data_IF_377277976756
#
_entry.id   IF_377277976756
#
_cell.length_a   1.000
_cell.length_b   1.000
_cell.length_c   1.000
_cell.angle_alpha   90.00
_cell.angle_beta   90.00
_cell.angle_gamma   90.00
#
_symmetry.space_group_name_H-M   'P 1'
#
loop_
_entity.id
_entity.type
_entity.pdbx_description
1 polymer ?
#
# COMPACT_ATOMS: atom_id res chain seq x y z
N UNK A 1 127.33 -5.63 24.77
CA UNK A 1 126.06 -6.04 25.71
C UNK A 1 125.01 -5.10 25.99
N UNK A 2 123.86 -5.45 25.77
CA UNK A 2 122.68 -4.11 25.72
C UNK A 2 122.65 -3.70 26.76
N UNK A 3 122.88 -2.21 27.22
CA UNK A 3 122.08 -1.58 28.32
C UNK A 3 121.01 -1.03 27.42
N UNK A 4 119.66 -1.21 28.32
CA UNK A 4 118.04 -1.19 28.00
C UNK A 4 118.02 0.59 28.82
N UNK A 5 118.26 1.29 27.94
CA UNK A 5 117.51 2.90 29.02
C UNK A 5 116.35 2.69 29.28
N UNK A 6 115.99 2.43 30.64
CA UNK A 6 114.74 2.49 31.09
C UNK A 6 114.58 4.62 31.57
N UNK A 7 114.17 4.83 30.41
CA UNK A 7 113.25 6.06 30.45
C UNK A 7 112.08 6.27 31.34
N UNK A 8 112.18 6.47 32.85
CA UNK A 8 111.62 6.77 33.50
C UNK A 8 110.50 8.16 33.41
N UNK A 9 109.52 8.09 32.32
CA UNK A 9 108.95 9.08 32.35
C UNK A 9 108.01 9.55 32.92
N UNK A 10 107.65 9.06 34.65
CA UNK A 10 106.77 9.01 35.03
C UNK A 10 106.58 10.51 35.38
N UNK A 11 107.92 11.44 35.76
CA UNK A 11 107.84 12.85 36.08
C UNK A 11 107.14 13.87 34.91
N UNK A 12 107.62 13.47 33.66
CA UNK A 12 107.48 14.47 32.73
C UNK A 12 105.80 14.42 32.16
N UNK A 13 105.58 12.75 32.39
CA UNK A 13 103.73 12.80 32.61
C UNK A 13 103.03 13.52 33.93
N UNK A 14 103.58 13.18 35.00
CA UNK A 14 102.89 13.82 35.98
C UNK A 14 103.01 15.41 35.44
N UNK A 15 104.11 16.34 35.33
CA UNK A 15 103.92 17.73 34.46
C UNK A 15 102.95 17.97 33.72
N UNK A 16 103.06 17.18 32.51
CA UNK A 16 101.88 17.67 31.72
C UNK A 16 100.85 17.51 32.31
N UNK A 17 100.27 16.14 33.13
CA UNK A 17 98.84 16.12 34.02
C UNK A 17 99.01 16.85 34.30
N UNK A 18 99.56 17.57 35.29
CA UNK A 18 99.33 18.87 36.19
C UNK A 18 99.11 20.10 34.89
N UNK A 19 99.86 20.59 34.04
CA UNK A 19 99.55 21.50 33.27
C UNK A 19 98.53 21.26 32.36
N UNK A 20 98.14 20.22 32.18
CA UNK A 20 96.15 19.86 31.36
C UNK A 20 95.54 20.27 32.21
N UNK A 21 96.04 19.34 33.91
CA UNK A 21 94.88 19.81 34.98
C UNK A 21 94.66 21.23 34.83
N UNK A 22 95.63 22.01 34.93
CA UNK A 22 95.71 23.60 34.85
C UNK A 22 95.16 23.75 34.24
N UNK A 23 95.45 24.08 33.20
CA UNK A 23 94.59 24.09 31.44
C UNK A 23 93.10 23.88 31.68
N UNK A 24 92.33 22.55 32.04
CA UNK A 24 91.47 22.70 32.17
C UNK A 24 91.00 22.69 33.19
N UNK A 25 91.36 23.37 34.35
CA UNK A 25 90.32 24.09 35.34
C UNK A 25 90.18 25.79 34.93
N UNK A 26 91.36 26.03 34.90
CA UNK A 26 91.33 27.46 34.58
C UNK A 26 90.86 28.23 33.59
N UNK A 27 90.64 26.96 32.08
CA UNK A 27 90.39 27.61 31.29
C UNK A 27 89.55 27.04 30.43
N UNK A 28 89.13 25.53 30.27
CA UNK A 28 88.25 24.79 29.86
C UNK A 28 87.36 24.82 30.42
N UNK A 29 86.94 24.21 31.78
CA UNK A 29 85.68 24.24 32.91
C UNK A 29 85.37 25.56 33.27
N UNK A 30 85.45 26.65 32.88
CA UNK A 30 85.10 28.45 32.47
C UNK A 30 84.48 28.56 30.89
N UNK A 31 85.17 27.64 30.12
CA UNK A 31 84.36 28.10 29.17
C UNK A 31 83.32 27.35 28.57
N UNK A 32 83.33 26.29 29.21
CA UNK A 32 83.01 25.20 29.43
C UNK A 32 80.83 25.91 30.06
N UNK A 33 81.50 25.88 31.29
CA UNK A 33 80.57 26.04 32.50
C UNK A 33 79.36 27.67 32.05
N UNK A 34 80.51 28.78 30.93
CA UNK A 34 80.05 30.10 30.06
C UNK A 34 79.18 29.70 29.36
N UNK A 35 79.88 28.51 28.41
CA UNK A 35 79.03 28.30 27.33
C UNK A 35 77.47 27.49 27.43
N UNK A 36 77.33 26.80 28.36
CA UNK A 36 76.48 26.00 28.78
C UNK A 36 75.40 27.27 29.72
N UNK A 37 75.84 28.08 30.30
CA UNK A 37 75.14 28.57 30.97
C UNK A 37 74.46 29.82 29.94
N UNK A 38 75.46 30.75 29.15
CA UNK A 38 74.70 31.07 28.21
C UNK A 38 74.01 30.45 26.72
N UNK A 39 74.10 29.15 26.18
CA UNK A 39 73.28 27.91 26.02
C UNK A 39 71.59 27.55 26.53
N UNK A 40 71.79 28.02 27.80
CA UNK A 40 70.65 27.50 28.38
C UNK A 40 70.23 29.15 29.00
N UNK A 41 70.75 30.31 28.73
CA UNK A 41 69.36 31.67 28.50
C UNK A 41 69.53 31.58 26.94
N UNK A 42 69.91 31.36 25.91
CA UNK A 42 69.25 31.69 24.41
C UNK A 42 68.27 30.61 24.31
N UNK A 43 68.52 29.31 24.87
CA UNK A 43 67.35 28.32 24.73
C UNK A 43 66.05 28.56 25.52
N UNK A 44 66.40 29.37 27.09
CA UNK A 44 65.38 29.61 27.85
C UNK A 44 64.85 30.77 26.99
N UNK A 45 64.81 31.98 26.46
CA UNK A 45 64.53 32.72 25.70
C UNK A 45 63.36 32.11 24.39
N UNK A 46 64.86 31.32 23.55
CA UNK A 46 63.89 30.97 22.41
C UNK A 46 62.31 30.03 22.59
N UNK A 47 62.37 29.02 23.89
CA UNK A 47 61.69 28.33 24.28
C UNK A 47 60.46 29.80 24.77
N UNK A 48 60.67 30.77 25.58
CA UNK A 48 59.64 31.36 26.09
C UNK A 48 58.76 32.17 24.61
N UNK A 49 59.79 32.22 23.98
CA UNK A 49 58.88 33.10 22.40
C UNK A 49 58.26 32.25 21.31
N UNK A 50 58.47 30.89 21.49
CA UNK A 50 58.02 30.04 20.86
C UNK A 50 56.82 30.04 21.55
N UNK A 51 56.79 30.06 23.04
CA UNK A 51 55.60 29.43 23.81
C UNK A 51 54.47 30.78 23.73
N UNK A 52 55.12 32.06 24.10
CA UNK A 52 54.29 33.27 23.48
C UNK A 52 53.82 33.24 22.01
N UNK A 53 54.04 33.15 20.86
CA UNK A 53 54.20 32.61 19.72
C UNK A 53 53.06 31.52 19.70
N UNK A 54 52.98 30.17 20.11
CA UNK A 54 51.86 29.09 20.36
C UNK A 54 51.07 29.20 21.11
N UNK A 55 50.89 30.37 22.15
CA UNK A 55 49.25 31.24 22.99
C UNK A 55 49.15 32.18 21.79
N UNK A 56 49.64 32.86 21.07
CA UNK A 56 49.07 33.34 20.36
C UNK A 56 48.14 32.82 19.12
N UNK A 57 48.74 31.77 18.32
CA UNK A 57 48.59 30.84 17.36
C UNK A 57 47.21 30.17 18.15
N UNK A 58 47.27 29.63 19.33
CA UNK A 58 45.73 29.04 19.92
C UNK A 58 44.77 29.90 19.57
N UNK A 59 45.02 31.11 20.21
CA UNK A 59 44.40 32.23 20.38
C UNK A 59 43.22 32.25 18.79
N UNK A 60 44.08 32.51 18.15
CA UNK A 60 43.89 33.00 16.79
C UNK A 60 42.91 31.35 15.90
N UNK A 61 43.56 30.13 16.49
CA UNK A 61 42.91 29.36 16.05
C UNK A 61 41.54 28.76 16.45
N UNK A 62 41.06 29.38 17.99
CA UNK A 62 40.46 29.53 18.89
C UNK A 62 39.16 29.91 18.38
N UNK A 63 39.68 31.39 17.69
CA UNK A 63 38.53 32.01 16.88
C UNK A 63 38.04 31.52 15.88
N UNK A 64 38.97 31.40 15.17
CA UNK A 64 39.01 30.75 13.84
C UNK A 64 37.37 29.72 13.76
N UNK A 65 38.23 28.38 14.49
CA UNK A 65 37.26 27.56 14.63
C UNK A 65 35.43 27.77 15.47
N UNK A 66 35.59 28.96 16.34
CA UNK A 66 34.09 29.29 16.19
C UNK A 66 33.66 30.18 16.00
N UNK A 67 34.21 30.30 14.60
CA UNK A 67 34.09 31.16 13.37
C UNK A 67 33.36 30.33 12.35
N UNK A 68 34.27 29.43 12.07
CA UNK A 68 33.93 28.50 11.58
C UNK A 68 32.34 27.72 11.41
N UNK A 69 32.37 27.27 13.11
CA UNK A 69 31.30 26.51 13.46
C UNK A 69 29.93 27.02 13.69
N UNK A 70 29.82 28.70 13.47
CA UNK A 70 29.10 29.49 13.39
C UNK A 70 28.28 29.48 11.90
N UNK A 71 29.36 29.59 10.73
CA UNK A 71 29.34 29.32 9.62
C UNK A 71 28.43 28.22 9.25
N UNK A 72 29.24 27.04 9.88
CA UNK A 72 28.45 25.99 9.21
C UNK A 72 27.21 26.13 9.80
N UNK A 73 26.94 26.20 11.16
CA UNK A 73 25.37 25.94 11.19
C UNK A 73 24.36 27.20 10.42
N UNK A 74 24.78 28.33 10.32
CA UNK A 74 23.90 29.19 9.35
C UNK A 74 24.16 28.33 8.04
N UNK A 75 24.94 27.58 7.09
CA UNK A 75 24.84 26.97 6.39
C UNK A 75 23.93 25.72 6.50
N UNK A 76 24.10 25.11 7.37
CA UNK A 76 23.22 23.93 7.51
C UNK A 76 21.79 24.13 7.23
N UNK A 77 21.24 25.55 8.43
CA UNK A 77 19.81 26.28 8.31
C UNK A 77 19.39 26.35 6.65
N UNK A 78 20.47 27.27 6.37
CA UNK A 78 19.87 27.53 4.63
C UNK A 78 19.44 26.26 3.51
N UNK A 79 20.64 25.78 4.12
CA UNK A 79 20.42 24.13 3.32
C UNK A 79 19.18 22.95 3.75
N UNK A 80 18.53 23.26 4.94
CA UNK A 80 17.55 22.56 5.44
C UNK A 80 16.06 23.97 4.56
N UNK A 81 16.24 25.10 5.07
CA UNK A 81 15.31 25.66 4.37
C UNK A 81 15.15 26.07 3.10
N UNK A 82 16.17 25.54 1.99
CA UNK A 82 16.58 25.46 0.62
C UNK A 82 15.37 24.04 0.34
N UNK A 83 15.96 23.04 1.49
CA UNK A 83 15.22 21.53 0.94
C UNK A 83 13.86 21.41 1.43
N UNK A 84 13.10 22.16 2.66
CA UNK A 84 11.63 22.24 2.88
C UNK A 84 10.96 22.88 1.97
N UNK A 85 11.42 24.16 1.27
CA UNK A 85 10.91 25.13 0.05
C UNK A 85 10.83 24.10 -0.73
N UNK A 86 11.74 23.43 -1.43
CA UNK A 86 12.29 22.28 -2.77
C UNK A 86 10.78 20.93 -2.94
N UNK A 87 10.80 21.07 -1.18
CA UNK A 87 10.03 19.80 -0.80
C UNK A 87 8.37 20.18 -1.09
N UNK A 88 7.95 21.11 -0.40
CA UNK A 88 6.96 22.08 -0.57
C UNK A 88 6.39 21.97 -2.04
N UNK A 89 7.40 22.74 -2.62
CA UNK A 89 7.32 23.45 -3.94
C UNK A 89 6.42 21.63 -4.84
N UNK A 90 7.25 21.06 -4.77
CA UNK A 90 7.40 19.25 -5.46
C UNK A 90 6.17 18.48 -4.77
N UNK A 91 5.78 18.77 -3.75
CA UNK A 91 4.66 17.97 -3.11
C UNK A 91 3.41 18.78 -3.27
N UNK A 92 3.06 20.00 -3.83
CA UNK A 92 2.21 20.71 -4.12
C UNK A 92 1.61 20.52 -5.36
N UNK A 93 2.67 20.58 -6.76
CA UNK A 93 3.15 20.46 -7.78
C UNK A 93 2.11 18.36 -7.85
N UNK A 94 2.68 17.72 -7.39
CA UNK A 94 2.18 16.69 -7.25
C UNK A 94 0.97 16.08 -6.89
N UNK A 95 0.45 17.28 -5.71
CA UNK A 95 -0.49 16.79 -4.80
C UNK A 95 -2.05 17.16 -5.84
N UNK A 96 -1.83 18.42 -6.45
CA UNK A 96 -2.05 19.13 -7.64
C UNK A 96 -2.61 18.44 -8.57
N UNK A 97 -1.98 17.80 -9.53
CA UNK A 97 -1.93 16.31 -9.95
C UNK A 97 -2.79 15.48 -10.05
N UNK A 98 -2.80 14.91 -8.77
CA UNK A 98 -3.15 13.87 -7.70
C UNK A 98 -4.81 14.23 -7.67
N UNK A 99 -4.49 15.53 -7.12
CA UNK A 99 -6.60 15.76 -6.87
C UNK A 99 -7.57 15.63 -8.55
N UNK A 100 -6.34 16.72 -9.70
CA UNK A 100 -7.37 16.76 -10.55
C UNK A 100 -7.86 15.54 -11.66
N UNK A 101 -6.55 14.32 -11.34
CA UNK A 101 -6.80 12.64 -11.65
C UNK A 101 -7.62 11.96 -11.30
N UNK A 102 -7.63 12.34 -9.75
CA UNK A 102 -8.90 11.71 -8.63
C UNK A 102 -10.05 12.08 -8.94
N UNK A 103 -10.36 13.40 -9.55
CA UNK A 103 -11.55 14.17 -9.71
C UNK A 103 -12.06 14.04 -11.09
N UNK A 104 -11.27 13.70 -12.37
CA UNK A 104 -11.84 13.51 -13.59
C UNK A 104 -11.99 11.25 -13.44
N UNK A 105 -11.47 10.69 -12.29
CA UNK A 105 -12.03 9.35 -12.20
C UNK A 105 -12.99 9.07 -11.38
N UNK A 106 -13.31 10.07 -10.67
CA UNK A 106 -14.78 10.10 -9.63
C UNK A 106 -15.58 10.54 -10.70
N UNK A 107 -15.35 11.77 -11.55
CA UNK A 107 -16.25 11.95 -12.56
C UNK A 107 -16.62 10.76 -13.61
N UNK A 108 -15.80 10.31 -14.51
CA UNK A 108 -15.74 8.89 -14.99
C UNK A 108 -16.70 7.62 -14.79
N UNK A 109 -16.58 7.82 -12.66
CA UNK A 109 -17.09 6.28 -12.41
C UNK A 109 -18.57 6.90 -12.27
N UNK A 110 -18.86 8.28 -11.84
CA UNK A 110 -20.00 8.58 -11.60
C UNK A 110 -20.93 8.05 -12.78
N UNK A 111 -20.54 8.90 -14.13
CA UNK A 111 -20.70 8.99 -15.66
C UNK A 111 -21.29 7.15 -15.84
N UNK A 112 -20.21 6.19 -15.39
CA UNK A 112 -20.74 5.05 -15.67
C UNK A 112 -21.68 4.30 -14.70
N UNK A 113 -21.76 4.83 -13.78
CA UNK A 113 -22.68 4.52 -12.53
C UNK A 113 -23.70 5.18 -13.10
N UNK A 114 -24.27 6.06 -13.74
CA UNK A 114 -25.48 6.54 -14.14
C UNK A 114 -26.09 5.75 -15.19
N UNK A 115 -24.87 5.79 -16.03
CA UNK A 115 -25.05 4.91 -17.53
C UNK A 115 -26.10 3.51 -17.05
N UNK A 116 -25.23 2.48 -16.06
CA UNK A 116 -25.51 1.84 -15.84
C UNK A 116 -26.99 1.65 -14.84
N UNK A 117 -27.48 2.25 -14.03
CA UNK A 117 -28.62 2.85 -13.32
C UNK A 117 -29.98 3.15 -14.61
N UNK A 118 -29.47 3.95 -15.43
CA UNK A 118 -30.12 4.33 -16.68
C UNK A 118 -30.70 2.43 -17.64
N UNK A 119 -29.76 1.94 -17.66
CA UNK A 119 -29.64 0.93 -18.51
C UNK A 119 -30.49 -0.26 -17.70
N UNK A 120 -30.10 -0.34 -16.33
CA UNK A 120 -31.15 -1.32 -15.50
C UNK A 120 -32.48 -1.11 -15.13
N UNK A 121 -32.91 0.67 -15.17
CA UNK A 121 -33.96 0.80 -15.45
C UNK A 121 -34.89 0.60 -16.15
N UNK A 122 -34.01 1.15 -17.56
CA UNK A 122 -34.76 0.64 -18.89
C UNK A 122 -35.56 -1.00 -18.96
N UNK A 123 -34.27 -1.36 -18.37
CA UNK A 123 -34.67 -3.39 -18.30
C UNK A 123 -35.73 -3.57 -17.78
N UNK A 124 -35.77 -3.09 -16.39
CA UNK A 124 -36.54 -2.97 -15.31
C UNK A 124 -37.83 -2.58 -16.25
N UNK A 125 -38.36 -1.36 -16.42
CA UNK A 125 -39.70 -1.17 -17.36
C UNK A 125 -40.22 -2.31 -18.49
N UNK A 126 -39.31 -2.67 -19.14
CA UNK A 126 -39.07 -3.70 -20.14
C UNK A 126 -39.78 -4.97 -19.34
N UNK A 127 -39.52 -5.12 -18.75
CA UNK A 127 -39.90 -6.46 -18.07
C UNK A 127 -41.40 -6.21 -17.34
N UNK A 128 -41.29 -5.14 -16.42
CA UNK A 128 -42.60 -5.13 -15.95
C UNK A 128 -43.82 -4.88 -17.14
N UNK A 129 -43.43 -4.19 -18.16
CA UNK A 129 -44.73 -4.07 -19.11
C UNK A 129 -44.55 -5.24 -19.74
N UNK A 130 -44.06 -5.86 -20.29
CA UNK A 130 -44.25 -7.51 -20.45
C UNK A 130 -45.10 -8.10 -19.42
N UNK A 131 -44.41 -8.65 -18.76
CA UNK A 131 -45.20 -9.03 -17.76
C UNK A 131 -46.42 -8.46 -16.98
N UNK A 132 -47.13 -7.39 -17.23
CA UNK A 132 -48.32 -6.82 -17.20
C UNK A 132 -49.05 -7.31 -18.20
N UNK A 133 -48.49 -7.38 -19.57
CA UNK A 133 -49.66 -7.64 -21.28
C UNK A 133 -49.14 -9.22 -21.07
N UNK A 134 -48.46 -10.08 -20.50
CA UNK A 134 -48.82 -11.64 -20.62
C UNK A 134 -49.91 -11.80 -19.40
N UNK A 135 -49.98 -11.04 -18.18
CA UNK A 135 -51.15 -11.09 -17.12
C UNK A 135 -52.53 -10.96 -17.92
N UNK A 136 -52.28 -9.51 -18.38
CA UNK A 136 -53.72 -9.35 -19.37
C UNK A 136 -53.91 -10.54 -20.53
N UNK A 137 -53.34 -10.58 -20.94
CA UNK A 137 -53.30 -11.15 -22.29
C UNK A 137 -54.10 -12.69 -21.66
N UNK A 138 -53.49 -13.36 -20.59
CA UNK A 138 -53.53 -14.63 -19.81
C UNK A 138 -55.67 -14.71 -19.00
N UNK A 139 -55.53 -13.25 -19.00
CA UNK A 139 -56.85 -13.41 -18.17
C UNK A 139 -57.72 -12.88 -19.04
N UNK A 140 -57.41 -12.43 -20.07
CA UNK A 140 -58.45 -12.75 -21.36
C UNK A 140 -58.64 -13.55 -22.19
N UNK A 141 -58.11 -14.99 -22.41
CA UNK A 141 -57.58 -15.89 -22.68
C UNK A 141 -58.51 -17.09 -22.00
N UNK A 142 -58.41 -16.79 -20.97
CA UNK A 142 -59.15 -17.23 -19.38
C UNK A 142 -60.58 -17.28 -19.58
N UNK A 143 -60.84 -15.96 -19.71
CA UNK A 143 -62.30 -15.18 -19.97
C UNK A 143 -62.95 -15.88 -21.41
N UNK A 144 -61.82 -16.21 -21.87
CA UNK A 144 -62.99 -16.58 -23.81
C UNK A 144 -63.02 -17.91 -23.65
N UNK A 145 -61.70 -18.72 -22.84
CA UNK A 145 -61.98 -20.36 -21.90
C UNK A 145 -63.15 -20.42 -21.66
N UNK A 146 -63.73 -19.84 -20.08
CA UNK A 146 -64.71 -19.64 -19.80
C UNK A 146 -65.97 -19.88 -20.41
N UNK A 147 -65.89 -18.76 -21.48
CA UNK A 147 -67.02 -18.81 -22.03
C UNK A 147 -66.97 -19.35 -23.12
N UNK A 148 -66.57 -20.13 -23.95
CA UNK A 148 -66.43 -21.47 -24.83
C UNK A 148 -66.96 -23.20 -24.45
N UNK A 149 -66.43 -22.76 -23.00
CA UNK A 149 -66.66 -23.78 -21.91
C UNK A 149 -67.91 -24.17 -21.42
N UNK A 150 -68.79 -22.78 -21.20
CA UNK A 150 -69.82 -22.69 -21.02
C UNK A 150 -70.82 -23.05 -21.91
N UNK A 151 -70.30 -23.09 -23.24
CA UNK A 151 -70.99 -23.18 -24.69
C UNK A 151 -71.11 -24.53 -24.59
N UNK A 152 -70.28 -25.31 -24.81
CA UNK A 152 -69.97 -26.71 -25.19
C UNK A 152 -70.73 -27.56 -23.82
N UNK A 153 -70.49 -27.32 -22.63
CA UNK A 153 -70.47 -28.07 -21.64
C UNK A 153 -72.09 -27.96 -21.27
N UNK A 154 -72.87 -26.97 -21.62
CA UNK A 154 -74.39 -26.88 -20.88
C UNK A 154 -75.19 -28.04 -21.53
N UNK A 155 -75.24 -29.25 -21.59
CA UNK A 155 -76.61 -30.02 -20.82
C UNK A 155 -76.37 -30.86 -19.38
N UNK A 156 -74.85 -31.60 -18.90
CA UNK A 156 -74.71 -31.44 -17.28
C UNK A 156 -73.57 -31.42 -17.24
N UNK A 157 -73.03 -30.45 -15.96
CA UNK A 157 -71.84 -30.32 -15.54
C UNK A 157 -71.88 -30.91 -14.01
N UNK A 158 -70.85 -31.66 -14.34
CA UNK A 158 -70.43 -32.09 -12.94
C UNK A 158 -69.09 -30.89 -12.78
N UNK A 159 -69.23 -30.62 -11.34
CA UNK A 159 -68.28 -29.45 -11.23
C UNK A 159 -67.17 -30.23 -10.48
N UNK A 160 -66.86 -31.35 -10.73
CA UNK A 160 -65.42 -32.00 -10.34
C UNK A 160 -64.29 -32.20 -11.53
N UNK A 161 -65.41 -31.97 -13.11
CA UNK A 161 -64.72 -32.04 -14.28
C UNK A 161 -64.12 -30.37 -14.45
N UNK A 162 -65.03 -29.51 -14.22
CA UNK A 162 -64.81 -28.13 -14.00
C UNK A 162 -63.11 -27.91 -13.72
N UNK A 163 -63.41 -28.26 -12.28
CA UNK A 163 -62.04 -28.34 -11.16
C UNK A 163 -61.04 -29.37 -11.42
N UNK A 164 -61.20 -30.60 -12.28
CA UNK A 164 -60.37 -31.12 -13.14
C UNK A 164 -59.08 -30.11 -13.73
N UNK A 165 -60.13 -29.77 -14.64
CA UNK A 165 -59.51 -28.77 -15.93
C UNK A 165 -59.05 -27.39 -15.61
N UNK A 166 -59.01 -26.59 -14.27
CA UNK A 166 -58.93 -25.23 -13.90
C UNK A 166 -57.43 -25.71 -13.23
N UNK A 167 -57.84 -26.82 -12.46
CA UNK A 167 -56.37 -27.73 -12.13
C UNK A 167 -55.10 -27.91 -12.37
N UNK A 168 -55.89 -28.62 -13.94
CA UNK A 168 -54.29 -29.41 -14.69
C UNK A 168 -54.16 -27.87 -15.66
N UNK A 169 -54.56 -26.96 -15.49
CA UNK A 169 -54.40 -25.68 -16.39
C UNK A 169 -53.19 -24.82 -15.47
N UNK A 170 -53.53 -24.66 -14.59
CA UNK A 170 -53.41 -24.04 -13.48
C UNK A 170 -51.68 -24.61 -12.71
N UNK A 171 -51.55 -26.03 -13.27
CA UNK A 171 -50.31 -26.31 -13.14
C UNK A 171 -49.72 -26.61 -14.25
N UNK A 172 -50.24 -26.78 -15.35
CA UNK A 172 -49.37 -26.67 -16.59
C UNK A 172 -48.48 -25.14 -16.48
N UNK A 173 -49.87 -24.09 -16.36
CA UNK A 173 -49.19 -22.41 -16.30
C UNK A 173 -47.80 -22.55 -15.50
N UNK A 174 -48.34 -22.98 -14.08
CA UNK A 174 -47.06 -22.37 -13.63
C UNK A 174 -45.95 -23.45 -13.76
N UNK A 175 -45.78 -24.70 -14.43
CA UNK A 175 -44.79 -24.98 -14.87
C UNK A 175 -43.98 -24.86 -16.25
N UNK A 176 -45.03 -24.03 -17.06
CA UNK A 176 -44.63 -23.73 -17.68
C UNK A 176 -43.65 -22.44 -17.89
N UNK A 177 -43.94 -21.65 -16.44
CA UNK A 177 -43.24 -20.37 -16.35
C UNK A 177 -41.79 -21.06 -15.36
N UNK A 178 -42.28 -21.75 -14.84
CA UNK A 178 -40.84 -22.02 -14.10
C UNK A 178 -40.47 -22.73 -14.72
N UNK A 179 -40.09 -23.31 -15.64
CA UNK A 179 -39.30 -23.87 -16.70
C UNK A 179 -38.61 -22.65 -17.89
N UNK A 180 -39.24 -21.74 -18.02
CA UNK A 180 -38.83 -20.72 -19.04
C UNK A 180 -37.93 -19.92 -18.09
N UNK A 181 -38.51 -19.39 -16.91
CA UNK A 181 -37.39 -18.92 -15.19
C UNK A 181 -36.17 -19.59 -15.56
N UNK A 182 -36.38 -20.93 -15.37
CA UNK A 182 -34.91 -22.06 -15.43
C UNK A 182 -33.87 -21.56 -16.43
N UNK A 183 -34.61 -21.79 -17.86
CA UNK A 183 -33.90 -21.64 -18.85
C UNK A 183 -33.03 -20.49 -19.22
N UNK A 184 -34.02 -19.31 -18.91
CA UNK A 184 -33.23 -17.89 -18.61
C UNK A 184 -32.51 -17.45 -17.54
N UNK A 185 -32.45 -18.19 -16.26
CA UNK A 185 -31.76 -18.27 -15.40
C UNK A 185 -29.95 -18.90 -16.01
N UNK A 186 -30.11 -20.16 -16.89
CA UNK A 186 -29.28 -20.67 -17.22
C UNK A 186 -28.38 -20.52 -18.13
N UNK A 187 -29.32 -19.35 -18.97
CA UNK A 187 -28.60 -18.37 -19.92
C UNK A 187 -27.31 -17.82 -19.74
N UNK A 188 -28.06 -17.12 -18.24
CA UNK A 188 -27.66 -16.14 -17.81
C UNK A 188 -26.04 -16.62 -16.96
N UNK A 189 -26.21 -18.00 -16.43
CA UNK A 189 -25.17 -17.95 -15.66
C UNK A 189 -23.85 -18.06 -16.45
N UNK A 190 -24.54 -18.49 -18.29
CA UNK A 190 -23.21 -19.00 -19.09
C UNK A 190 -22.48 -17.96 -19.56
N UNK A 191 -22.84 -17.08 -19.71
CA UNK A 191 -22.56 -15.56 -20.00
C UNK A 191 -21.11 -15.32 -18.77
N UNK A 192 -21.39 -15.71 -17.32
CA UNK A 192 -20.49 -15.11 -16.53
C UNK A 192 -20.00 -16.83 -16.12
N UNK A 193 -18.57 -17.11 -16.87
CA UNK A 193 -17.85 -17.67 -16.79
C UNK A 193 -16.32 -17.85 -15.70
N UNK A 194 -16.89 -16.81 -14.89
CA UNK A 194 -15.50 -16.45 -14.07
C UNK A 194 -15.59 -15.98 -12.56
N UNK A 195 -17.14 -15.82 -12.01
CA UNK A 195 -16.66 -15.38 -10.18
C UNK A 195 -17.61 -16.57 -9.86
N UNK A 196 -16.97 -17.06 -8.95
CA UNK A 196 -16.71 -18.26 -8.22
C UNK A 196 -17.93 -17.80 -7.05
N UNK A 197 -18.10 -16.17 -6.77
CA UNK A 197 -18.74 -15.71 -5.77
C UNK A 197 -20.24 -15.66 -5.92
N UNK A 198 -20.32 -15.94 -7.67
CA UNK A 198 -21.75 -15.79 -7.72
C UNK A 198 -22.50 -16.93 -7.55
N UNK A 199 -21.78 -18.31 -7.47
CA UNK A 199 -21.46 -19.22 -7.39
C UNK A 199 -21.99 -20.06 -5.67
N UNK A 200 -21.58 -19.60 -5.03
CA UNK A 200 -21.84 -19.38 -3.48
C UNK A 200 -23.22 -18.61 -3.22
N UNK A 201 -23.11 -17.13 -3.82
CA UNK A 201 -24.84 -16.50 -3.56
C UNK A 201 -25.67 -17.19 -4.21
N UNK A 202 -25.77 -18.11 -5.55
CA UNK A 202 -26.82 -18.85 -6.00
C UNK A 202 -27.14 -19.76 -5.16
N UNK A 203 -26.30 -20.47 -4.36
CA UNK A 203 -26.80 -21.37 -3.55
C UNK A 203 -27.52 -21.08 -2.82
N UNK A 204 -27.46 -19.91 -1.79
CA UNK A 204 -28.48 -19.10 -1.34
C UNK A 204 -29.29 -18.50 -1.58
N UNK A 205 -29.33 -18.39 -3.35
CA UNK A 205 -30.22 -17.14 -4.19
C UNK A 205 -31.42 -18.46 -4.47
N UNK A 206 -31.26 -19.91 -4.13
CA UNK A 206 -32.18 -20.76 -4.35
C UNK A 206 -33.00 -21.16 -3.33
N UNK A 207 -33.24 -20.15 -2.48
CA UNK A 207 -34.21 -19.89 -1.02
C UNK A 207 -34.55 -18.64 -1.35
N UNK A 208 -34.63 -17.80 -2.25
CA UNK A 208 -35.00 -16.33 -1.86
C UNK A 208 -36.42 -16.75 -2.27
N UNK A 209 -37.59 -15.71 -1.99
CA UNK A 209 -38.81 -16.27 -1.66
C UNK A 209 -39.80 -15.98 -3.31
N UNK A 210 -39.41 -15.92 -4.28
CA UNK A 210 -39.41 -15.94 -5.53
C UNK A 210 -38.84 -16.90 -6.54
N UNK A 211 -37.75 -17.81 -6.39
CA UNK A 211 -37.09 -18.74 -6.38
C UNK A 211 -37.51 -19.45 -7.90
N UNK A 212 -37.16 -19.69 -8.97
CA UNK A 212 -37.57 -20.74 -9.76
C UNK A 212 -37.90 -21.81 -9.71
N UNK A 213 -37.06 -22.46 -8.33
CA UNK A 213 -37.40 -23.48 -7.85
C UNK A 213 -38.75 -24.24 -7.23
N UNK A 214 -39.18 -23.06 -5.92
CA UNK A 214 -40.17 -22.82 -5.57
C UNK A 214 -41.58 -22.91 -6.69
N UNK A 215 -41.30 -22.14 -7.94
CA UNK A 215 -42.53 -22.57 -8.63
C UNK A 215 -42.73 -23.77 -9.02
N UNK A 216 -41.32 -24.54 -9.55
CA UNK A 216 -41.78 -26.21 -10.01
C UNK A 216 -42.11 -26.70 -9.36
N UNK A 217 -41.46 -27.01 -7.66
CA UNK A 217 -42.19 -27.68 -6.77
C UNK A 217 -44.10 -27.21 -6.89
N UNK A 218 -44.04 -26.24 -6.93
CA UNK A 218 -45.52 -26.09 -6.91
C UNK A 218 -46.39 -26.75 -7.96
N UNK A 219 -45.85 -26.65 -8.88
CA UNK A 219 -46.16 -26.85 -10.26
C UNK A 219 -46.43 -28.59 -10.42
N UNK A 220 -45.27 -29.42 -9.57
CA UNK A 220 -45.30 -30.23 -9.09
C UNK A 220 -46.46 -31.11 -8.16
N UNK A 221 -46.68 -30.54 -7.34
CA UNK A 221 -47.43 -30.84 -6.25
C UNK A 221 -48.70 -30.56 -6.92
N UNK A 222 -49.17 -29.31 -7.89
CA UNK A 222 -50.42 -29.22 -8.09
C UNK A 222 -50.95 -30.36 -9.37
N UNK A 223 -49.56 -31.25 -10.01
CA UNK A 223 -50.09 -31.84 -10.64
C UNK A 223 -50.04 -33.26 -10.07
N UNK A 224 -49.15 -33.48 -9.04
CA UNK A 224 -49.85 -34.72 -8.11
C UNK A 224 -51.12 -34.78 -7.45
N UNK A 225 -51.42 -33.23 -7.30
CA UNK A 225 -53.43 -33.45 -6.60
C UNK A 225 -53.75 -33.17 -7.98
N UNK A 226 -53.75 -33.27 -8.59
CA UNK A 226 -54.76 -33.44 -9.94
C UNK A 226 -54.75 -34.61 -10.64
N UNK A 227 -53.57 -35.82 -10.43
CA UNK A 227 -53.40 -37.20 -10.62
C UNK A 227 -53.82 -37.55 -9.39
N UNK A 228 -54.22 -37.33 -8.39
CA UNK A 228 -55.01 -37.71 -7.07
C UNK A 228 -56.17 -37.95 -7.54
N UNK A 229 -56.59 -36.36 -7.50
CA UNK A 229 -58.21 -36.72 -8.63
C UNK A 229 -58.37 -37.25 -9.50
N UNK A 230 -57.56 -37.47 -10.47
CA UNK A 230 -58.30 -38.20 -11.64
C UNK A 230 -58.46 -39.39 -11.49
N UNK A 231 -57.26 -40.13 -10.59
CA UNK A 231 -57.33 -41.66 -10.10
C UNK A 231 -57.47 -42.56 -9.22
N UNK A 232 -58.09 -41.12 -8.12
CA UNK A 232 -59.19 -41.78 -6.99
C UNK A 232 -60.24 -41.11 -6.91
N UNK A 233 -61.33 -41.84 -7.70
CA UNK A 233 -62.73 -41.73 -7.75
C UNK A 233 -63.69 -41.61 -6.81
N UNK A 234 -63.51 -40.63 -5.82
CA UNK A 234 -65.36 -40.38 -4.98
C UNK A 234 -66.31 -40.30 -5.81
#
# INVERSE_FOLDING_TARGET
>A
MVAFIKTDWSSELDQVKTAIGEVVDNNVSPMISGAISQASGELGTIVRDASAELQLNIKVLSQEIHDQRRMTGDEIRALIDYAAERIASTVDERLAVAKKEVSTLVIDKIERVKAELEDAAIRSRKTLYFNVAVSIGAALAMGAIGVVYRKITLNELDVFSLFRVVLLSTATGTGLFAALKLLNSWNVLNKHKKNVTTIALNYVGVLRPNGALRLLVLSVLLACAWGVITFYPF
#
